data_IF_578292345602
#
_entry.id   IF_578292345602
#
_cell.length_a   1.000
_cell.length_b   1.000
_cell.length_c   1.000
_cell.angle_alpha   90.00
_cell.angle_beta   90.00
_cell.angle_gamma   90.00
#
_symmetry.space_group_name_H-M   'P 1'
#
loop_
_entity.id
_entity.type
_entity.pdbx_description
1 polymer ?
#
# COMPACT_ATOMS: atom_id res chain seq x y z
N UNK A 1 8.55 -17.11 -4.79
CA UNK A 1 8.14 -15.57 -3.95
C UNK A 1 7.60 -14.85 -4.07
N UNK A 2 6.49 -14.11 -3.73
CA UNK A 2 6.46 -11.96 -3.30
C UNK A 2 6.18 -11.73 -2.15
N UNK A 3 6.78 -10.37 -1.71
CA UNK A 3 7.10 -10.30 -0.74
C UNK A 3 5.99 -9.09 -0.91
N UNK A 4 4.75 -8.68 0.12
CA UNK A 4 3.75 -7.12 0.13
C UNK A 4 4.12 -6.79 1.37
N UNK A 5 4.09 -5.29 0.89
CA UNK A 5 4.64 -4.06 2.11
C UNK A 5 3.18 -3.02 2.00
N UNK A 6 2.13 -2.90 3.07
CA UNK A 6 1.22 -2.17 2.76
C UNK A 6 1.44 -0.93 4.04
N UNK A 7 1.55 0.26 3.86
CA UNK A 7 1.63 1.00 5.01
C UNK A 7 0.52 2.33 5.05
N UNK A 8 -0.73 1.79 4.24
CA UNK A 8 -1.75 2.79 3.74
C UNK A 8 -2.45 2.75 5.22
N UNK A 9 -2.72 1.63 6.30
CA UNK A 9 -4.02 1.68 7.02
C UNK A 9 -3.29 1.04 8.41
N UNK A 10 -1.97 1.22 8.46
CA UNK A 10 -1.39 0.38 9.49
C UNK A 10 0.57 0.18 9.06
N UNK A 11 0.63 -0.73 9.19
CA UNK A 11 2.03 -1.55 8.98
C UNK A 11 1.52 -2.98 9.09
N UNK A 12 1.43 -3.75 7.47
CA UNK A 12 1.63 -4.79 7.10
C UNK A 12 2.47 -5.49 5.92
N UNK A 13 3.08 -6.39 6.65
CA UNK A 13 3.92 -7.39 5.61
C UNK A 13 3.80 -8.94 5.29
N UNK A 14 3.45 -9.38 4.23
CA UNK A 14 3.07 -10.76 3.75
C UNK A 14 3.75 -11.12 2.61
N UNK A 15 4.32 -12.77 3.16
CA UNK A 15 4.43 -13.40 1.91
C UNK A 15 3.83 -14.25 1.55
N UNK A 16 3.82 -14.74 -0.17
CA UNK A 16 3.53 -15.45 -0.78
C UNK A 16 4.14 -16.31 -1.64
N UNK A 17 3.83 -17.66 -1.61
CA UNK A 17 4.52 -18.27 -2.47
C UNK A 17 4.10 -18.72 -3.55
N UNK A 18 5.04 -19.29 -4.95
CA UNK A 18 4.93 -19.31 -6.09
C UNK A 18 3.47 -19.49 -6.70
N UNK A 19 2.74 -20.83 -5.97
CA UNK A 19 1.06 -20.80 -5.46
C UNK A 19 0.17 -20.02 -6.02
N UNK A 20 0.75 -18.94 -4.86
CA UNK A 20 -0.22 -17.89 -4.57
C UNK A 20 -0.14 -18.20 -2.76
N UNK A 21 -0.65 -19.05 -2.58
CA UNK A 21 -0.64 -19.67 -0.94
C UNK A 21 -0.22 -18.67 -0.05
N UNK A 22 -0.52 -18.44 0.58
CA UNK A 22 0.05 -17.21 2.27
C UNK A 22 0.93 -18.04 2.68
N UNK A 23 2.21 -17.74 2.82
CA UNK A 23 2.90 -18.44 4.02
C UNK A 23 2.78 -17.70 5.19
N UNK A 24 3.01 -16.28 5.40
CA UNK A 24 2.99 -15.28 6.23
C UNK A 24 2.14 -14.40 6.01
N UNK A 25 1.25 -13.72 7.09
CA UNK A 25 0.87 -12.40 6.88
C UNK A 25 0.92 -11.62 8.36
N UNK A 26 1.36 -10.41 8.45
CA UNK A 26 1.50 -9.75 9.40
C UNK A 26 1.46 -8.77 9.64
N UNK A 27 0.58 -7.74 10.45
CA UNK A 27 0.06 -6.60 10.63
C UNK A 27 0.16 -6.27 12.03
N UNK A 28 0.47 -4.72 11.74
CA UNK A 28 0.39 -4.33 13.38
C UNK A 28 -0.45 -2.85 13.16
N UNK A 29 -1.75 -2.74 14.05
CA UNK A 29 -2.31 -1.38 13.60
C UNK A 29 -1.64 -0.55 14.46
N UNK A 30 -1.86 0.59 14.10
CA UNK A 30 -1.51 2.11 14.63
C UNK A 30 -1.03 2.88 13.71
N UNK A 31 -0.73 4.42 13.93
CA UNK A 31 -0.33 4.93 13.07
C UNK A 31 1.36 5.96 13.63
N UNK A 32 1.73 5.33 14.18
CA UNK A 32 3.01 5.74 14.82
C UNK A 32 3.88 4.44 15.28
N UNK A 33 5.12 5.02 14.71
CA UNK A 33 6.45 3.72 14.80
C UNK A 33 6.45 2.89 13.42
N UNK A 34 5.12 3.14 11.61
CA UNK A 34 5.92 2.38 10.88
C UNK A 34 7.38 2.06 10.38
N UNK A 35 8.04 3.23 10.68
CA UNK A 35 9.49 2.74 10.31
C UNK A 35 10.16 1.26 11.04
N UNK A 36 10.25 1.33 12.54
CA UNK A 36 10.17 0.21 13.30
C UNK A 36 9.20 -0.50 13.44
N UNK A 37 8.29 -0.88 13.07
CA UNK A 37 7.44 -1.98 12.73
C UNK A 37 8.17 -2.87 11.32
N UNK A 38 7.73 -2.05 10.91
CA UNK A 38 8.10 -2.59 9.15
C UNK A 38 9.36 -4.03 9.06
N UNK A 39 10.59 -2.90 10.14
CA UNK A 39 11.89 -3.99 10.51
C UNK A 39 11.46 -5.55 10.74
N UNK A 40 10.65 -5.56 12.15
CA UNK A 40 10.14 -6.41 12.70
C UNK A 40 9.37 -7.13 11.75
N UNK A 41 8.45 -6.81 11.79
CA UNK A 41 7.39 -7.19 10.53
C UNK A 41 7.71 -8.42 9.17
N UNK A 42 8.93 -7.37 8.38
CA UNK A 42 9.53 -8.22 7.60
C UNK A 42 10.32 -9.52 8.64
N UNK A 43 11.05 -9.14 9.21
CA UNK A 43 11.94 -10.39 9.85
C UNK A 43 10.93 -11.91 10.38
N UNK A 44 9.90 -11.28 11.05
CA UNK A 44 8.66 -12.32 11.02
C UNK A 44 8.32 -13.38 9.89
N UNK A 45 7.96 -12.22 8.89
CA UNK A 45 7.29 -12.92 7.54
C UNK A 45 8.62 -13.69 6.91
N UNK A 46 9.33 -13.53 7.01
CA UNK A 46 10.54 -13.91 6.15
C UNK A 46 11.06 -15.21 6.88
N UNK A 47 11.18 -14.99 8.16
CA UNK A 47 11.57 -16.61 8.69
C UNK A 47 10.42 -17.81 8.68
N UNK A 48 9.25 -17.24 8.09
CA UNK A 48 7.85 -18.03 7.53
C UNK A 48 8.63 -18.72 5.99
N UNK A 49 9.64 -18.13 5.54
CA UNK A 49 9.81 -18.88 4.11
C UNK A 49 10.28 -20.04 4.04
N UNK A 50 10.69 -20.96 3.03
CA UNK A 50 10.70 -21.97 3.25
C UNK A 50 12.56 -22.05 2.66
N UNK A 51 13.26 -22.58 3.84
CA UNK A 51 14.66 -22.17 3.52
C UNK A 51 15.23 -23.83 2.77
N UNK A 52 16.05 -23.40 1.79
CA UNK A 52 16.97 -24.30 1.30
C UNK A 52 17.77 -25.54 2.84
N UNK A 53 17.63 -26.71 2.31
CA UNK A 53 18.29 -27.84 3.75
C UNK A 53 19.15 -27.76 3.89
N UNK A 54 20.39 -26.86 2.80
CA UNK A 54 21.56 -27.30 2.63
C UNK A 54 21.84 -25.16 1.85
N UNK A 55 23.17 -24.76 2.18
CA UNK A 55 23.89 -23.51 1.62
C UNK A 55 24.13 -23.46 -0.24
N UNK A 56 24.23 -25.07 -0.33
CA UNK A 56 24.37 -25.23 -1.84
C UNK A 56 23.27 -25.82 -2.64
N UNK A 57 22.01 -25.68 -1.94
CA UNK A 57 20.87 -25.95 -2.50
C UNK A 57 20.47 -25.00 -3.09
N UNK A 58 19.92 -24.84 -4.25
CA UNK A 58 19.08 -23.44 -4.87
C UNK A 58 17.63 -23.03 -4.13
N UNK A 59 17.34 -21.94 -3.28
CA UNK A 59 16.04 -21.99 -2.86
C UNK A 59 15.01 -22.39 -3.12
N UNK A 60 14.02 -23.58 -3.32
CA UNK A 60 13.11 -23.86 -3.57
C UNK A 60 11.58 -23.03 -4.32
N UNK A 61 11.97 -21.49 -3.82
CA UNK A 61 10.99 -21.14 -3.92
C UNK A 61 11.61 -19.64 -3.69
N UNK A 62 12.56 -19.12 -4.61
CA UNK A 62 13.12 -17.81 -4.76
C UNK A 62 12.32 -16.63 -4.99
N UNK A 63 12.47 -15.48 -4.04
CA UNK A 63 11.69 -14.30 -3.75
C UNK A 63 12.52 -13.74 -5.26
N UNK A 64 11.06 -13.24 -5.79
CA UNK A 64 11.03 -12.80 -7.23
C UNK A 64 10.38 -11.30 -7.63
N UNK A 65 10.18 -11.39 -6.99
CA UNK A 65 9.30 -9.70 -6.60
C UNK A 65 8.79 -9.25 -5.25
N UNK A 66 8.91 -7.78 -5.35
CA UNK A 66 8.06 -7.28 -3.84
C UNK A 66 7.25 -6.18 -4.02
N UNK A 67 5.89 -6.68 -3.84
CA UNK A 67 4.90 -5.12 -4.02
C UNK A 67 4.39 -4.52 -2.85
N UNK A 68 4.50 -3.63 -3.61
CA UNK A 68 4.63 -2.40 -2.39
C UNK A 68 2.64 -1.76 -2.82
N UNK A 69 2.08 -1.40 -1.44
CA UNK A 69 0.89 -0.90 -1.72
C UNK A 69 0.97 0.89 -1.70
N UNK A 70 0.26 1.47 -2.39
CA UNK A 70 0.87 2.72 -3.17
C UNK A 70 -0.57 3.81 -2.65
N UNK A 71 -1.20 3.28 -1.69
CA UNK A 71 -2.56 3.65 -1.07
C UNK A 71 -3.78 3.64 -1.44
N UNK A 72 -4.40 4.41 -1.62
CA UNK A 72 -4.40 5.84 -0.41
C UNK A 72 -4.48 5.57 0.75
N UNK A 73 -4.10 6.43 1.29
CA UNK A 73 -3.38 6.73 2.83
C UNK A 73 -2.39 7.53 3.22
N UNK A 74 -2.39 7.67 4.14
CA UNK A 74 -1.38 9.07 5.24
C UNK A 74 -0.58 9.49 4.27
N UNK A 75 0.49 10.32 3.99
CA UNK A 75 1.20 10.80 3.75
C UNK A 75 2.64 10.35 3.52
N UNK A 76 3.15 10.56 5.24
CA UNK A 76 4.22 9.81 6.23
C UNK A 76 4.45 8.42 5.94
N UNK A 77 3.35 7.62 6.30
CA UNK A 77 2.79 6.34 6.06
C UNK A 77 3.52 5.99 4.86
N UNK A 78 2.46 6.20 3.88
CA UNK A 78 2.83 5.59 2.63
C UNK A 78 4.56 5.56 1.96
N UNK A 79 4.72 6.65 2.49
CA UNK A 79 6.61 6.78 2.30
C UNK A 79 7.22 6.38 2.93
N UNK A 80 7.29 5.72 3.53
CA UNK A 80 7.88 4.61 4.58
C UNK A 80 7.79 3.39 4.30
N UNK A 81 6.70 2.93 4.11
CA UNK A 81 6.59 1.51 3.32
C UNK A 81 6.73 1.36 2.29
N UNK A 82 6.33 2.27 1.15
CA UNK A 82 7.15 2.27 -0.46
C UNK A 82 8.64 2.42 -0.12
N UNK A 83 9.35 3.04 0.40
CA UNK A 83 10.67 3.02 0.76
C UNK A 83 11.49 1.77 1.22
N UNK A 84 11.12 1.36 2.44
CA UNK A 84 11.46 0.24 2.84
C UNK A 84 11.15 -0.93 1.57
N UNK A 85 10.18 -1.02 0.81
CA UNK A 85 9.15 -1.92 0.22
C UNK A 85 10.25 -1.76 -1.01
N UNK A 86 11.07 -0.53 -2.03
CA UNK A 86 12.23 -0.83 -2.53
C UNK A 86 13.52 -0.78 -1.98
N UNK A 87 13.89 -0.19 -0.86
CA UNK A 87 15.35 -0.50 -0.21
C UNK A 87 15.71 -2.31 -0.29
N UNK A 88 14.10 -2.70 0.40
CA UNK A 88 14.04 -4.18 0.46
C UNK A 88 14.62 -5.18 -1.28
N UNK A 89 13.36 -4.56 -1.88
CA UNK A 89 13.77 -5.17 -3.26
C UNK A 89 15.46 -4.89 -3.76
N UNK A 90 15.60 -3.89 -3.97
CA UNK A 90 17.25 -3.26 -4.12
C UNK A 90 17.90 -4.23 -3.35
N UNK A 91 17.98 -4.38 -2.50
CA UNK A 91 18.81 -5.32 -1.37
C UNK A 91 19.03 -7.35 -2.08
N UNK A 92 17.56 -7.53 -2.63
CA UNK A 92 17.39 -8.44 -2.70
C UNK A 92 17.67 -9.06 -4.41
N UNK A 93 17.84 -7.60 -5.11
CA UNK A 93 18.04 -7.83 -6.83
C UNK A 93 16.90 -7.72 -7.48
N UNK A 94 15.86 -7.52 -6.89
CA UNK A 94 14.41 -7.94 -7.41
C UNK A 94 13.78 -6.63 -7.41
N UNK A 95 12.61 -6.83 -9.01
CA UNK A 95 11.75 -5.60 -9.22
C UNK A 95 10.51 -5.25 -8.14
N UNK A 96 10.17 -4.00 -8.18
CA UNK A 96 8.84 -3.71 -7.17
C UNK A 96 7.62 -3.67 -8.23
N UNK A 97 6.70 -4.33 -7.35
CA UNK A 97 5.66 -3.86 -8.48
C UNK A 97 4.59 -2.63 -7.42
N UNK A 98 4.25 -1.76 -7.88
CA UNK A 98 3.21 -1.41 -7.39
C UNK A 98 1.54 -1.51 -7.58
N UNK A 99 0.95 -1.05 -6.22
CA UNK A 99 -0.44 -2.04 -6.37
C UNK A 99 -1.50 -0.96 -5.47
N UNK A 100 -2.32 -0.47 -5.93
CA UNK A 100 -3.15 0.21 -5.46
C UNK A 100 -3.73 -0.61 -3.84
N UNK A 101 -3.87 0.31 -3.12
CA UNK A 101 -4.07 -0.68 -1.82
C UNK A 101 -5.46 -1.43 -1.59
N UNK A 102 -6.29 -0.35 -2.09
CA UNK A 102 -8.05 -0.27 -2.17
C UNK A 102 -8.21 -1.87 -3.27
N UNK A 103 -7.43 -2.46 -4.14
CA UNK A 103 -7.10 -3.43 -5.23
C UNK A 103 -6.99 -4.90 -4.01
N UNK A 104 -5.91 -4.98 -3.13
CA UNK A 104 -6.06 -5.67 -2.09
C UNK A 104 -7.19 -6.03 -1.26
N UNK A 105 -7.61 -4.75 -0.72
CA UNK A 105 -8.56 -5.07 -0.06
C UNK A 105 -9.90 -5.61 -0.81
N UNK A 106 -10.39 -5.08 -1.60
CA UNK A 106 -11.17 -5.47 -2.93
C UNK A 106 -11.20 -7.33 -3.39
N UNK A 107 -9.83 -7.37 -3.61
CA UNK A 107 -9.34 -9.18 -3.46
C UNK A 107 -10.09 -9.98 -2.27
N UNK A 108 -9.85 -9.64 -1.16
CA UNK A 108 -10.41 -10.27 0.23
C UNK A 108 -11.78 -10.09 0.57
N UNK A 109 -12.19 -9.08 -0.57
CA UNK A 109 -13.79 -8.82 -0.20
C UNK A 109 -14.24 -10.36 -1.30
N UNK A 110 -13.70 -9.59 -2.31
CA UNK A 110 -14.18 -11.06 -3.64
C UNK A 110 -13.67 -12.84 -3.28
N UNK A 111 -12.96 -13.03 -2.81
CA UNK A 111 -12.46 -13.98 -2.19
C UNK A 111 -13.30 -14.57 -1.23
N UNK A 112 -13.90 -13.78 -0.30
CA UNK A 112 -14.28 -14.11 1.15
C UNK A 112 -15.87 -14.30 1.17
N UNK A 113 -16.16 -13.14 0.58
CA UNK A 113 -17.93 -12.78 0.21
C UNK A 113 -18.86 -12.67 -1.45
N UNK A 114 -17.78 -13.46 -2.03
CA UNK A 114 -18.19 -13.52 -3.99
C UNK A 114 -19.36 -12.77 -4.59
N UNK A 115 -19.06 -11.31 -3.72
CA UNK A 115 -20.19 -10.11 -4.29
C UNK A 115 -20.87 -10.56 -5.69
N UNK A 116 -22.40 -10.66 -6.17
CA UNK A 116 -22.46 -10.78 -7.04
C UNK A 116 -22.83 -9.10 -7.67
N UNK A 117 -22.84 -8.33 -7.01
CA UNK A 117 -23.29 -7.08 -7.40
C UNK A 117 -21.67 -5.79 -7.01
N UNK A 118 -22.37 -4.99 -7.59
CA UNK A 118 -21.07 -3.90 -7.36
C UNK A 118 -20.85 -2.96 -5.64
N UNK A 119 -19.70 -3.57 -5.46
CA UNK A 119 -19.74 -2.48 -4.20
C UNK A 119 -18.13 -1.63 -3.91
N UNK A 120 -18.58 -1.30 -2.72
CA UNK A 120 -17.41 -0.01 -2.43
C UNK A 120 -16.89 -0.39 -1.46
N UNK A 121 -15.07 0.21 -1.61
CA UNK A 121 -14.06 -0.05 -0.60
C UNK A 121 -13.90 1.72 -0.06
N UNK A 122 -13.88 1.64 0.94
CA UNK A 122 -14.27 2.75 1.93
C UNK A 122 -12.87 2.97 3.05
N UNK A 123 -12.01 3.87 2.77
CA UNK A 123 -11.35 4.00 4.40
C UNK A 123 -11.06 5.43 4.45
N UNK A 124 -10.76 5.80 5.78
CA UNK A 124 -10.74 6.92 6.24
C UNK A 124 -10.04 7.71 5.67
N UNK A 125 -9.96 9.09 5.00
CA UNK A 125 -8.94 9.62 4.31
C UNK A 125 -9.05 11.38 5.20
N UNK A 126 -8.95 11.65 6.66
CA UNK A 126 -9.21 12.50 7.40
C UNK A 126 -10.05 13.38 7.07
N UNK A 127 -9.57 14.50 7.49
CA UNK A 127 -10.54 15.78 7.24
C UNK A 127 -11.98 15.60 7.21
N UNK A 128 -12.62 14.60 7.69
CA UNK A 128 -14.26 14.55 7.42
C UNK A 128 -14.19 14.16 6.03
N UNK A 129 -13.21 13.35 5.34
CA UNK A 129 -13.59 13.04 4.25
C UNK A 129 -13.10 11.16 3.92
N UNK A 130 -13.33 10.62 3.00
CA UNK A 130 -13.66 8.74 3.03
C UNK A 130 -12.69 8.84 1.22
N UNK A 131 -11.89 7.83 1.69
CA UNK A 131 -11.28 7.43 0.22
C UNK A 131 -12.12 6.69 -0.28
N UNK A 132 -12.89 6.52 -1.85
CA UNK A 132 -13.72 5.57 -1.86
C UNK A 132 -13.00 4.87 -3.58
N UNK A 133 -13.34 3.61 -3.69
CA UNK A 133 -13.32 2.94 -4.85
C UNK A 133 -14.24 1.69 -5.12
N UNK A 134 -15.23 1.94 -6.35
CA UNK A 134 -16.12 1.19 -6.60
C UNK A 134 -15.62 -0.09 -7.66
N UNK A 135 -16.11 -0.99 -6.76
CA UNK A 135 -15.11 -2.42 -7.81
C UNK A 135 -16.75 -3.20 -8.23
N UNK A 136 -16.50 -4.18 -9.28
CA UNK A 136 -17.59 -5.35 -10.29
C UNK A 136 -16.49 -6.06 -10.53
N UNK A 137 -16.52 -7.17 -9.42
CA UNK A 137 -16.11 -7.82 -9.45
C UNK A 137 -14.62 -7.81 -9.67
N UNK A 138 -14.47 -9.34 -10.59
CA UNK A 138 -12.72 -9.59 -11.10
C UNK A 138 -12.41 -9.12 -12.77
N UNK A 139 -11.67 -9.03 -13.08
CA UNK A 139 -11.38 -8.86 -14.68
C UNK A 139 -10.98 -10.22 -15.09
N UNK A 140 -9.97 -10.21 -16.60
CA UNK A 140 -10.21 -11.36 -16.92
C UNK A 140 -8.60 -12.22 -16.09
N UNK A 141 -7.87 -11.33 -15.85
CA UNK A 141 -6.39 -11.53 -15.18
C UNK A 141 -7.13 -11.76 -13.63
N UNK A 142 -7.72 -11.82 -13.48
CA UNK A 142 -8.38 -11.84 -11.90
C UNK A 142 -7.92 -10.59 -10.81
N UNK A 143 -7.79 -9.73 -11.22
CA UNK A 143 -7.60 -8.10 -10.60
C UNK A 143 -8.89 -7.80 -10.26
N UNK A 144 -9.38 -6.91 -9.20
CA UNK A 144 -10.43 -6.51 -8.85
C UNK A 144 -10.49 -5.11 -9.96
N UNK A 145 -11.66 -5.46 -10.63
CA UNK A 145 -12.15 -4.19 -11.76
C UNK A 145 -12.66 -3.21 -11.00
N UNK A 146 -12.28 -2.10 -11.37
CA UNK A 146 -12.30 -1.16 -10.79
C UNK A 146 -13.30 -0.13 -11.53
N UNK A 147 -14.53 0.23 -11.88
CA UNK A 147 -15.03 1.13 -12.28
C UNK A 147 -15.52 2.14 -11.82
N UNK A 148 -14.91 2.67 -10.62
CA UNK A 148 -14.62 4.43 -10.65
C UNK A 148 -13.08 4.22 -9.62
N UNK A 149 -12.43 4.76 -10.14
CA UNK A 149 -11.18 5.61 -9.53
C UNK A 149 -11.05 5.87 -8.27
N UNK A 150 -10.19 5.85 -7.31
CA UNK A 150 -10.01 5.86 -5.99
C UNK A 150 -10.46 7.73 -5.98
N UNK A 151 -11.66 8.36 -5.29
CA UNK A 151 -11.67 9.34 -5.42
C UNK A 151 -12.16 9.88 -3.86
N UNK A 152 -11.92 10.92 -3.15
CA UNK A 152 -12.22 11.61 -1.94
C UNK A 152 -13.83 12.25 -2.32
N UNK A 153 -14.08 11.65 -1.13
CA UNK A 153 -15.61 12.32 -0.77
C UNK A 153 -15.82 12.69 0.04
N UNK A 154 -16.69 13.71 0.58
CA UNK A 154 -17.00 13.99 2.20
C UNK A 154 -17.90 12.80 2.87
N UNK A 155 -17.48 13.11 4.23
CA UNK A 155 -18.47 12.02 4.79
C UNK A 155 -19.44 11.93 4.67
N UNK A 156 -20.24 13.76 4.78
CA UNK A 156 -21.64 13.96 4.58
C UNK A 156 -22.33 13.49 3.62
N UNK A 157 -21.08 13.19 2.45
CA UNK A 157 -22.29 12.62 0.78
C UNK A 157 -21.89 11.51 0.42
N UNK A 158 -20.99 10.77 1.33
CA UNK A 158 -21.28 9.12 1.01
C UNK A 158 -22.16 8.33 1.21
N UNK A 159 -23.09 8.77 1.60
CA UNK A 159 -24.90 8.18 1.74
C UNK A 159 -25.50 8.40 0.25
N UNK A 160 -25.62 9.72 -0.19
CA UNK A 160 -26.01 10.66 -1.32
C UNK A 160 -25.09 10.09 -2.50
N UNK A 161 -24.25 9.90 -2.11
CA UNK A 161 -23.15 9.74 -3.71
C UNK A 161 -23.14 7.64 -3.97
N UNK A 162 -23.34 7.14 -2.34
CA UNK A 162 -23.17 5.83 -3.24
C UNK A 162 -24.35 5.14 -3.05
N UNK A 163 -25.72 5.82 -2.37
CA UNK A 163 -27.07 5.26 -2.59
C UNK A 163 -26.80 3.73 -1.71
N UNK A 164 -27.57 3.20 -2.54
CA UNK A 164 -27.42 1.46 -2.26
C UNK A 164 -26.36 0.77 -2.41
N UNK A 165 -25.21 1.17 -3.14
CA UNK A 165 -24.34 0.11 -3.08
C UNK A 165 -23.65 -0.07 -1.61
N UNK A 166 -23.44 -1.50 -1.77
CA UNK A 166 -23.15 -2.13 -0.60
C UNK A 166 -21.16 -1.52 -0.54
N UNK A 167 -21.33 -0.93 1.17
CA UNK A 167 -20.27 -0.33 1.41
C UNK A 167 -19.56 -1.54 2.08
N UNK A 168 -18.03 -1.63 1.86
CA UNK A 168 -17.00 -2.19 2.92
C UNK A 168 -15.63 -1.14 3.61
N UNK A 169 -16.21 -0.53 4.99
CA UNK A 169 -14.93 -0.17 5.54
C UNK A 169 -14.20 -0.76 5.78
N UNK A 170 -12.86 -0.27 5.64
CA UNK A 170 -11.43 -1.25 5.64
C UNK A 170 -10.68 -0.25 6.82
N UNK A 171 -10.49 -0.99 7.59
CA UNK A 171 -9.75 -0.44 8.77
C UNK A 171 -7.81 -1.09 8.32
N UNK A 172 -7.70 -2.02 8.05
CA UNK A 172 -6.42 -2.71 7.39
C UNK A 172 -6.18 -3.44 5.88
N UNK A 173 -4.71 -3.22 5.83
CA UNK A 173 -4.59 -3.79 4.12
C UNK A 173 -3.74 -4.98 4.25
N UNK A 174 -4.49 -5.91 4.13
CA UNK A 174 -3.14 -7.80 3.97
C UNK A 174 -2.17 -7.36 3.18
N UNK A 175 -0.69 -7.44 3.65
CA UNK A 175 0.64 -7.77 3.00
C UNK A 175 0.34 -8.73 2.15
N UNK A 176 -0.26 -10.16 1.88
CA UNK A 176 -0.72 -11.43 1.69
C UNK A 176 -1.44 -10.91 0.57
N UNK A 177 -2.40 -9.74 0.26
CA UNK A 177 -3.49 -9.56 -0.35
C UNK A 177 -2.77 -8.75 -1.35
N UNK A 178 -1.77 -7.66 -0.95
CA UNK A 178 -0.99 -6.85 -2.09
C UNK A 178 -0.58 -8.08 -2.92
N UNK A 179 0.60 -8.78 -2.54
CA UNK A 179 1.17 -9.46 -2.83
C UNK A 179 0.49 -10.70 -3.86
N UNK A 180 -0.86 -10.97 -3.59
CA UNK A 180 -1.50 -11.79 -4.24
C UNK A 180 -1.46 -10.59 -5.55
N UNK A 181 -2.07 -9.85 -5.59
CA UNK A 181 -2.57 -8.59 -6.69
C UNK A 181 -1.19 -8.43 -7.41
N UNK A 182 -0.17 -8.44 -6.76
CA UNK A 182 1.14 -8.07 -7.83
C UNK A 182 1.23 -9.61 -8.48
N UNK A 183 1.29 -11.08 -7.88
CA UNK A 183 1.38 -12.00 -8.61
C UNK A 183 0.42 -11.99 -9.86
N UNK A 184 -0.31 -11.76 -9.63
CA UNK A 184 -1.53 -11.50 -11.33
C UNK A 184 -1.12 -10.24 -12.21
N UNK A 185 -1.04 -9.12 -11.67
CA UNK A 185 -0.49 -8.35 -12.38
C UNK A 185 0.70 -8.64 -13.45
N UNK A 186 1.70 -9.01 -12.58
CA UNK A 186 3.10 -9.78 -13.51
C UNK A 186 2.97 -10.72 -14.09
N UNK A 187 2.29 -12.04 -13.88
CA UNK A 187 2.02 -13.00 -14.80
C UNK A 187 1.19 -12.37 -15.85
N UNK A 188 -0.09 -10.99 -15.85
CA UNK A 188 -0.70 -10.77 -17.44
C UNK A 188 0.02 -9.68 -17.90
N UNK A 189 1.41 -9.43 -17.39
CA UNK A 189 2.24 -8.13 -18.00
C UNK A 189 1.35 -7.01 -18.00
N UNK A 190 1.28 -6.35 -16.48
CA UNK A 190 0.16 -5.13 -16.49
C UNK A 190 1.08 -4.45 -15.00
N UNK A 191 1.03 -3.18 -15.89
CA UNK A 191 0.97 -2.28 -14.75
C UNK A 191 0.28 -1.68 -14.06
N UNK A 192 -0.43 -1.72 -12.65
CA UNK A 192 -1.64 -1.18 -12.28
C UNK A 192 -1.56 0.13 -11.98
N UNK A 193 -0.49 0.73 -11.53
CA UNK A 193 -0.13 1.87 -11.09
C UNK A 193 0.71 2.70 -11.09
N UNK A 194 1.10 3.32 -11.49
CA UNK A 194 2.50 4.33 -11.72
C UNK A 194 3.41 4.09 -10.20
N UNK A 195 4.67 4.70 -10.64
CA UNK A 195 5.31 4.32 -9.24
C UNK A 195 5.46 5.46 -7.72
N UNK A 196 4.66 6.51 -8.42
CA UNK A 196 4.59 7.40 -7.06
C UNK A 196 3.11 6.98 -6.20
N UNK A 197 3.45 7.33 -4.95
CA UNK A 197 2.03 6.89 -4.02
C UNK A 197 0.89 7.64 -4.64
N UNK A 198 -0.65 7.18 -4.26
CA UNK A 198 -1.62 7.81 -4.93
C UNK A 198 -1.68 8.83 -3.87
N UNK A 199 -1.28 9.76 -3.97
CA UNK A 199 -2.09 11.05 -3.33
C UNK A 199 -3.52 11.81 -3.88
N UNK A 200 -4.33 11.42 -2.68
CA UNK A 200 -5.59 11.73 -3.42
C UNK A 200 -5.85 13.29 -2.71
N UNK A 201 -5.16 13.83 -2.74
CA UNK A 201 -4.44 15.97 -1.88
C UNK A 201 -2.90 15.70 -2.56
N UNK A 202 -2.90 17.21 -2.82
CA UNK A 202 -1.56 17.71 -2.77
C UNK A 202 -1.20 18.02 -1.53
N UNK A 203 0.46 17.52 -1.33
CA UNK A 203 0.78 17.68 -0.32
C UNK A 203 0.60 19.21 0.60
N UNK A 204 0.30 19.24 1.82
CA UNK A 204 0.10 20.69 3.13
C UNK A 204 1.45 21.52 2.99
N UNK A 205 2.37 21.13 1.95
CA UNK A 205 3.42 22.30 2.13
C UNK A 205 3.01 23.95 1.93
N UNK A 206 2.77 24.31 3.08
CA UNK A 206 2.84 26.06 2.87
C UNK A 206 4.25 26.39 2.38
N UNK A 207 4.96 26.62 1.50
CA UNK A 207 6.08 27.35 1.41
C UNK A 207 6.33 28.50 2.29
N UNK A 208 7.65 28.35 2.58
CA UNK A 208 7.77 28.79 4.12
C UNK A 208 7.59 30.50 3.37
N UNK A 209 7.00 31.92 3.78
CA UNK A 209 7.11 32.92 3.48
C UNK A 209 8.71 33.16 3.24
N UNK A 210 9.37 33.55 2.48
CA UNK A 210 10.87 33.56 2.25
C UNK A 210 11.28 34.53 3.26
N UNK A 211 12.32 33.67 4.06
CA UNK A 211 12.69 34.79 5.24
C UNK A 211 13.95 35.29 5.05
N UNK A 212 13.43 36.62 4.84
CA UNK A 212 14.71 37.79 4.89
C UNK A 212 15.88 37.54 5.34
N UNK A 213 16.38 37.11 4.48
CA UNK A 213 17.83 37.33 5.62
C UNK A 213 18.27 38.38 6.12
N UNK A 214 17.99 38.30 7.61
CA UNK A 214 18.76 39.44 8.65
C UNK A 214 20.40 39.11 8.10
N UNK A 215 20.61 40.34 7.40
CA UNK A 215 22.38 40.84 7.08
C UNK A 215 22.47 41.60 8.50
N UNK A 216 23.33 41.20 8.92
CA UNK A 216 23.74 41.63 10.20
C UNK A 216 23.99 43.35 9.82
N UNK A 217 23.49 43.97 11.13
CA UNK A 217 23.79 45.43 10.86
C UNK A 217 25.23 46.44 11.17
N UNK A 218 25.81 47.16 10.10
CA UNK A 218 27.23 47.03 10.53
C UNK A 218 27.42 47.74 11.72
N UNK A 219 27.98 47.64 12.51
CA UNK A 219 28.72 47.67 14.05
C UNK A 219 28.69 49.44 13.73
N UNK A 220 28.32 50.54 14.61
CA UNK A 220 28.81 51.57 14.24
C UNK A 220 29.08 51.75 16.02
N UNK A 221 30.56 51.55 15.55
CA UNK A 221 31.97 51.81 15.87
C UNK A 221 32.65 52.95 15.61
N UNK A 222 32.94 53.78 15.98
CA UNK A 222 33.74 55.51 16.01
C UNK A 222 33.62 56.35 15.82
N UNK A 223 33.60 56.94 17.07
CA UNK A 223 34.01 58.44 17.22
C UNK A 223 34.49 58.37 18.56
#
# INVERSE_FOLDING_TARGET
MILGVDTSLGSAVGLIGRDGRTLADVSQTGRLGHAEAIGSLLEQVLAAAPSAESDDEPDPDPLTHVAAGMGPGPFTGLRIGIAAARAFALGRGVPVVAVPSHHAAALEVIETDAPAEPFAILTDARRRETAVTVYEGIDVDGIPHAVVDTVLVPQADVDRKLGALRRIEVTAISGAAVARIARRAVAAGRTLTGSEPLYLRPPDARVPEAVKPRFLSPSKDGS
#
